data_IF_228452278171
#
_entry.id   IF_228452278171
#
_cell.length_a   1.000
_cell.length_b   1.000
_cell.length_c   1.000
_cell.angle_alpha   90.00
_cell.angle_beta   90.00
_cell.angle_gamma   90.00
#
_symmetry.space_group_name_H-M   'P 1'
#
loop_
_entity.id
_entity.type
_entity.pdbx_description
1 polymer ?
#
# COMPACT_ATOMS: atom_id res chain seq x y z
N UNK A 1 -10.21 -4.50 -1.07
CA UNK A 1 -9.78 -4.78 0.75
C UNK A 1 -9.74 -3.85 1.54
N UNK A 2 -8.66 -2.55 0.95
CA UNK A 2 -8.50 -1.59 1.18
C UNK A 2 -10.00 -0.51 1.22
N UNK A 3 -10.56 -0.69 0.34
CA UNK A 3 -11.82 0.24 0.05
C UNK A 3 -13.05 -0.34 0.82
N UNK A 4 -12.76 -1.79 0.60
CA UNK A 4 -14.19 -2.41 1.71
C UNK A 4 -13.90 -2.01 3.11
N UNK A 5 -12.44 -2.13 3.78
CA UNK A 5 -12.56 -1.47 4.72
C UNK A 5 -12.33 -0.24 5.27
N UNK A 6 -12.44 1.20 4.21
CA UNK A 6 -13.37 1.89 4.36
C UNK A 6 -14.50 2.35 4.32
N UNK A 7 -15.06 2.07 4.57
CA UNK A 7 -16.77 1.69 4.84
C UNK A 7 -17.48 1.80 5.75
N UNK A 8 -18.16 3.05 6.32
CA UNK A 8 -18.32 2.87 7.57
C UNK A 8 -18.94 1.63 8.11
N UNK A 9 -18.82 1.20 9.75
CA UNK A 9 -18.97 0.15 10.52
C UNK A 9 -18.44 -1.12 9.46
N UNK A 10 -17.61 -1.12 8.56
CA UNK A 10 -17.01 -2.23 8.16
C UNK A 10 -15.99 -2.88 9.49
N UNK A 11 -16.21 -4.37 9.60
CA UNK A 11 -15.60 -5.19 10.48
C UNK A 11 -14.19 -5.66 9.84
N UNK A 12 -13.19 -4.63 9.98
CA UNK A 12 -12.06 -4.73 9.50
C UNK A 12 -11.12 -5.99 9.71
N UNK A 13 -11.44 -6.15 10.61
CA UNK A 13 -10.69 -8.11 11.10
C UNK A 13 -11.23 -9.04 10.53
N UNK A 14 -12.78 -9.25 10.33
CA UNK A 14 -13.51 -10.03 9.29
C UNK A 14 -12.98 -9.79 7.48
N UNK A 15 -12.84 -9.20 6.81
CA UNK A 15 -11.93 -8.46 5.63
C UNK A 15 -10.82 -9.04 5.36
N UNK A 16 -9.89 -9.16 6.65
CA UNK A 16 -8.64 -9.39 6.94
C UNK A 16 -7.77 -11.29 6.90
N UNK A 17 -9.34 -12.04 7.93
CA UNK A 17 -9.22 -12.97 7.73
C UNK A 17 -9.63 -13.46 6.63
N UNK A 18 -11.04 -13.14 5.76
CA UNK A 18 -11.13 -13.84 4.21
C UNK A 18 -9.94 -13.23 3.20
N UNK A 19 -8.79 -12.08 3.54
CA UNK A 19 -7.76 -12.46 2.18
C UNK A 19 -6.79 -12.88 3.37
N UNK A 20 -6.73 -14.08 4.21
CA UNK A 20 -5.39 -14.44 4.84
C UNK A 20 -4.29 -13.55 5.53
N UNK A 21 -5.01 -12.43 5.94
CA UNK A 21 -3.76 -11.38 5.91
C UNK A 21 -4.48 -11.01 7.50
N UNK A 22 -2.66 -10.44 8.34
CA UNK A 22 -3.45 -10.00 9.86
C UNK A 22 -3.87 -8.89 9.71
N UNK A 23 -4.85 -8.67 10.69
CA UNK A 23 -5.82 -7.27 10.94
C UNK A 23 -4.90 -5.98 11.22
N UNK A 24 -3.81 -6.65 11.76
CA UNK A 24 -2.85 -5.41 11.49
C UNK A 24 -2.11 -4.29 10.88
N UNK A 25 -2.20 -5.45 9.86
CA UNK A 25 -1.23 -4.83 8.51
C UNK A 25 -2.61 -4.26 8.03
N UNK A 26 -3.55 -4.87 7.65
CA UNK A 26 -5.09 -4.10 7.18
C UNK A 26 -5.75 -2.69 7.51
N UNK A 27 -5.07 -2.76 8.93
CA UNK A 27 -5.49 -1.01 9.88
C UNK A 27 -4.38 -0.66 9.54
N UNK A 28 -2.99 -1.28 9.43
CA UNK A 28 -1.79 0.02 9.14
C UNK A 28 -2.30 1.11 7.46
N UNK A 29 -2.62 -0.04 6.71
CA UNK A 29 -2.95 0.24 5.39
C UNK A 29 -3.87 1.19 4.86
N UNK A 30 -4.96 1.23 5.48
CA UNK A 30 -6.48 2.12 6.02
C UNK A 30 -5.77 3.33 6.71
N UNK A 31 -4.68 3.10 7.93
CA UNK A 31 -4.53 4.86 7.93
C UNK A 31 -3.97 5.07 6.80
N UNK A 32 -2.67 4.72 6.11
CA UNK A 32 -2.11 5.42 5.52
C UNK A 32 -2.70 5.92 3.92
N UNK A 33 -3.50 4.47 3.60
CA UNK A 33 -4.76 5.18 2.70
C UNK A 33 -5.29 6.79 2.91
N UNK A 34 -6.36 6.78 4.22
CA UNK A 34 -6.50 8.06 4.50
C UNK A 34 -5.22 9.12 4.36
N UNK A 35 -4.24 8.88 4.98
CA UNK A 35 -3.45 10.19 5.23
C UNK A 35 -3.00 10.20 3.86
N UNK A 36 -2.62 9.37 3.19
CA UNK A 36 -2.42 9.70 1.72
C UNK A 36 -2.98 10.86 0.58
N UNK A 37 -4.40 10.61 1.10
CA UNK A 37 -5.51 11.37 0.60
C UNK A 37 -5.18 12.73 1.58
N UNK A 38 -5.00 13.26 2.83
CA UNK A 38 -4.79 14.68 3.39
C UNK A 38 -3.01 14.93 3.41
N UNK A 39 -1.97 14.52 2.64
CA UNK A 39 -0.81 14.47 2.67
C UNK A 39 -0.67 15.09 0.68
N UNK A 40 -1.71 14.54 -0.37
CA UNK A 40 -1.75 14.84 -1.34
C UNK A 40 -2.41 16.07 -1.59
N UNK A 41 -3.89 16.35 -0.40
CA UNK A 41 -4.21 17.58 -0.29
C UNK A 41 -3.09 19.02 -0.46
N UNK A 42 -2.64 18.77 1.30
CA UNK A 42 -1.54 19.70 1.28
C UNK A 42 -0.35 19.83 0.62
N UNK A 43 -0.25 18.99 -0.51
CA UNK A 43 0.85 19.22 -1.32
C UNK A 43 0.33 20.36 -2.45
N UNK A 44 -1.59 20.30 -2.91
CA UNK A 44 -1.46 21.20 -3.44
C UNK A 44 -2.30 22.41 -3.39
N UNK A 45 -2.61 22.85 -1.70
CA UNK A 45 -2.66 24.00 -1.11
C UNK A 45 -1.09 24.52 -0.88
N UNK A 46 -0.85 24.95 -2.04
CA UNK A 46 0.92 26.23 -1.68
C UNK A 46 0.76 27.18 -0.38
N UNK A 47 0.80 26.65 0.66
CA UNK A 47 0.85 27.40 1.80
C UNK A 47 2.20 26.80 1.91
N UNK A 48 3.56 27.65 2.55
CA UNK A 48 4.67 27.50 3.44
C UNK A 48 4.66 26.50 5.11
N UNK A 49 5.35 25.58 4.48
CA UNK A 49 4.99 24.04 5.20
C UNK A 49 6.13 23.55 5.39
N UNK A 50 6.18 22.47 6.71
CA UNK A 50 7.48 21.99 6.72
C UNK A 50 8.08 21.09 5.59
N UNK A 51 9.68 21.40 5.16
CA UNK A 51 10.08 20.15 4.62
C UNK A 51 10.06 18.90 4.95
N UNK A 52 8.87 18.02 4.23
CA UNK A 52 8.63 16.73 4.37
C UNK A 52 10.51 16.46 3.50
N UNK A 53 11.20 15.85 4.61
CA UNK A 53 12.34 14.60 3.74
C UNK A 53 11.73 13.81 3.53
N UNK A 54 11.63 13.89 2.11
CA UNK A 54 11.04 12.46 1.19
C UNK A 54 11.60 11.32 1.66
N UNK A 55 11.09 10.48 2.01
CA UNK A 55 11.45 8.99 2.58
C UNK A 55 11.72 8.67 1.53
N UNK A 56 13.46 8.38 0.95
CA UNK A 56 13.70 7.86 0.03
C UNK A 56 13.12 6.55 -0.08
N UNK A 57 12.46 6.89 -1.52
CA UNK A 57 11.20 5.59 -2.35
C UNK A 57 11.43 4.33 -1.18
N UNK A 58 10.18 3.89 -0.89
CA UNK A 58 10.05 2.92 -0.20
C UNK A 58 9.34 2.15 -0.78
N UNK A 59 10.66 1.08 -0.83
CA UNK A 59 11.24 0.09 -1.47
C UNK A 59 10.36 -0.76 -0.78
N UNK A 60 9.59 -1.56 -1.09
CA UNK A 60 8.57 -3.17 -1.06
C UNK A 60 9.36 -4.08 -1.10
N UNK A 61 9.02 -5.02 0.27
CA UNK A 61 10.26 -6.63 -0.02
C UNK A 61 8.81 -7.17 0.19
N UNK A 62 8.62 -8.20 -0.65
CA UNK A 62 8.01 -9.22 -0.17
C UNK A 62 8.50 -10.26 -0.54
N UNK A 63 8.68 -11.49 0.34
CA UNK A 63 9.10 -13.14 0.42
C UNK A 63 7.87 -14.20 -0.01
N UNK A 64 7.81 -14.93 -1.18
CA UNK A 64 7.18 -15.83 -1.54
C UNK A 64 7.72 -17.46 -1.29
N UNK A 65 7.23 -17.96 -0.90
CA UNK A 65 8.45 -19.37 -1.22
C UNK A 65 9.88 -19.32 -1.26
N UNK A 66 10.82 -18.54 -0.28
CA UNK A 66 11.69 -18.33 -0.83
C UNK A 66 12.11 -17.54 -2.01
N UNK A 67 11.46 -17.30 -2.88
CA UNK A 67 11.64 -16.17 -4.11
C UNK A 67 11.74 -14.36 -2.92
N UNK A 68 12.10 -13.50 -3.04
CA UNK A 68 12.47 -12.46 -2.72
C UNK A 68 11.70 -11.66 -3.88
N UNK A 69 11.20 -10.62 -4.02
CA UNK A 69 10.14 -9.60 -4.89
C UNK A 69 10.48 -8.02 -3.95
N UNK A 70 11.87 -7.13 -4.79
CA UNK A 70 11.58 -5.97 -4.45
C UNK A 70 11.24 -5.31 -5.13
N UNK A 71 10.50 -3.98 -4.88
CA UNK A 71 9.48 -3.21 -5.98
C UNK A 71 10.07 -1.60 -5.55
N UNK A 72 10.08 -1.03 -5.70
CA UNK A 72 10.15 0.60 -5.75
C UNK A 72 8.66 1.14 -6.33
N UNK A 73 9.36 2.56 -5.05
CA UNK A 73 7.87 3.16 -5.46
C UNK A 73 7.50 3.73 -6.50
N UNK A 74 8.37 3.57 -7.88
CA UNK A 74 8.78 4.19 -9.11
C UNK A 74 7.84 2.90 -10.37
N UNK A 75 7.55 1.84 -9.39
CA UNK A 75 6.29 0.73 -10.16
C UNK A 75 5.39 0.71 -9.76
N UNK A 76 4.47 0.70 -11.14
CA UNK A 76 2.94 0.77 -10.88
C UNK A 76 2.41 -0.67 -10.86
N UNK A 77 0.93 -0.70 -10.18
CA UNK A 77 0.05 -1.85 -9.97
C UNK A 77 0.44 -2.74 -11.67
N UNK A 78 0.00 -2.44 -12.45
CA UNK A 78 0.14 -3.19 -13.54
C UNK A 78 1.14 -3.81 -14.32
N UNK A 79 2.83 -3.06 -13.81
CA UNK A 79 3.54 -3.71 -14.22
C UNK A 79 4.23 -4.61 -13.10
N UNK A 80 4.01 -3.93 -11.99
CA UNK A 80 4.15 -5.33 -11.08
C UNK A 80 3.59 -6.83 -11.30
N UNK A 81 2.30 -6.72 -11.91
CA UNK A 81 1.03 -7.88 -11.65
C UNK A 81 1.62 -8.26 -12.90
N UNK A 82 2.15 -7.69 -14.17
CA UNK A 82 2.39 -8.52 -15.27
C UNK A 82 4.00 -9.10 -15.23
N UNK A 83 4.79 -8.61 -14.31
CA UNK A 83 6.56 -9.33 -13.87
C UNK A 83 6.28 -10.08 -13.35
N UNK A 84 5.21 -10.18 -11.76
CA UNK A 84 4.59 -11.68 -11.26
C UNK A 84 4.45 -12.43 -11.88
N UNK A 85 3.50 -12.10 -13.19
CA UNK A 85 2.60 -13.13 -13.74
C UNK A 85 3.33 -13.80 -14.35
N UNK A 86 4.67 -13.21 -15.53
CA UNK A 86 5.61 -13.80 -16.37
C UNK A 86 6.34 -14.73 -15.69
N UNK A 87 6.93 -14.41 -14.12
CA UNK A 87 7.85 -15.31 -13.00
C UNK A 87 7.27 -16.59 -12.70
N UNK A 88 5.54 -16.45 -12.90
CA UNK A 88 5.47 -17.86 -12.26
C UNK A 88 5.01 -18.47 -13.49
N UNK A 89 5.02 -18.27 -14.65
CA UNK A 89 5.22 -19.10 -16.36
C UNK A 89 6.30 -19.60 -16.32
N UNK A 90 7.37 -19.45 -15.90
CA UNK A 90 9.05 -19.49 -16.19
C UNK A 90 8.84 -20.77 -15.34
#
# INVERSE_FOLDING_TARGET
MIEASLVPGANVSAIAREAGMAASQLFGWRRKALKGDTANRRANEGGLGFVEIATTAAQIEIEVGGMIIRAGADIGQDQLVKIIRAVKTA
#
